data_IF_691413616606
#
_entry.id   IF_691413616606
#
_cell.length_a   1.000
_cell.length_b   1.000
_cell.length_c   1.000
_cell.angle_alpha   90.00
_cell.angle_beta   90.00
_cell.angle_gamma   90.00
#
_symmetry.space_group_name_H-M   'P 1'
#
loop_
_entity.id
_entity.type
_entity.pdbx_description
1 polymer ?
#
# COMPACT_ATOMS: atom_id res chain seq x y z
N UNK A 1 24.62 57.51 -15.36
CA UNK A 1 24.12 56.01 -15.62
C UNK A 1 22.97 56.21 -15.59
N UNK A 2 22.48 55.40 -16.05
CA UNK A 2 20.46 54.69 -16.44
C UNK A 2 19.83 54.97 -15.18
N UNK A 3 20.17 55.15 -13.83
CA UNK A 3 19.69 54.94 -12.40
C UNK A 3 19.88 56.65 -12.27
N UNK A 4 20.84 57.28 -12.19
CA UNK A 4 20.81 58.67 -11.72
C UNK A 4 19.85 59.64 -13.07
N UNK A 5 19.75 59.26 -14.34
CA UNK A 5 18.38 59.91 -14.63
C UNK A 5 17.12 59.07 -14.35
N UNK A 6 16.63 58.59 -13.74
CA UNK A 6 15.50 57.92 -13.17
C UNK A 6 15.53 58.22 -11.78
N UNK A 7 16.60 58.79 -11.18
CA UNK A 7 16.12 59.29 -10.02
C UNK A 7 16.07 60.65 -9.72
N UNK A 8 16.50 61.32 -11.09
CA UNK A 8 16.41 62.79 -11.30
C UNK A 8 14.64 63.51 -12.12
N UNK A 9 13.90 61.91 -12.48
CA UNK A 9 12.82 62.01 -13.16
C UNK A 9 11.51 61.76 -12.25
N UNK A 10 11.96 61.00 -11.21
CA UNK A 10 11.17 60.52 -10.24
C UNK A 10 11.68 61.40 -8.69
N UNK A 11 12.51 62.65 -8.59
CA UNK A 11 12.64 63.35 -7.77
C UNK A 11 12.99 63.04 -6.59
N UNK A 12 13.53 61.97 -6.66
CA UNK A 12 14.24 61.33 -5.55
C UNK A 12 15.83 61.82 -5.31
N UNK A 13 15.33 62.46 -3.97
CA UNK A 13 16.55 62.95 -2.93
C UNK A 13 17.44 62.48 -2.26
N UNK A 14 16.82 61.48 -0.88
CA UNK A 14 17.25 60.54 -0.46
C UNK A 14 16.81 59.47 -0.50
N UNK A 15 18.38 58.00 -0.32
CA UNK A 15 17.32 56.64 -0.27
C UNK A 15 18.03 56.05 0.92
N UNK A 16 17.66 55.43 1.61
CA UNK A 16 18.49 54.41 2.47
C UNK A 16 17.76 53.29 1.97
N UNK A 17 18.39 52.21 2.49
CA UNK A 17 18.73 50.69 1.64
C UNK A 17 18.93 49.96 2.33
N UNK A 18 18.70 48.38 2.47
CA UNK A 18 19.12 47.52 4.06
C UNK A 18 19.06 46.37 2.87
N UNK A 19 20.05 44.97 2.93
CA UNK A 19 19.90 44.20 2.29
C UNK A 19 19.00 42.98 3.43
N UNK A 20 18.15 42.37 2.61
CA UNK A 20 17.31 41.58 3.12
C UNK A 20 18.15 39.74 3.42
N UNK A 21 18.14 39.37 4.40
CA UNK A 21 19.19 38.18 4.50
C UNK A 21 18.48 36.97 4.56
N UNK A 22 18.90 35.42 3.79
CA UNK A 22 17.96 34.50 3.75
C UNK A 22 19.00 33.59 4.04
N UNK A 23 19.26 32.33 4.83
CA UNK A 23 20.26 32.05 4.84
C UNK A 23 22.05 32.13 4.67
N UNK A 24 21.77 32.98 5.83
CA UNK A 24 23.48 34.11 5.69
C UNK A 24 23.67 34.85 4.57
N UNK A 25 22.85 34.55 3.75
CA UNK A 25 22.93 34.85 1.74
C UNK A 25 22.30 36.63 1.89
N UNK A 26 22.69 37.05 0.85
CA UNK A 26 22.15 38.35 0.43
C UNK A 26 20.68 37.76 -0.44
N UNK A 27 19.43 38.03 0.07
CA UNK A 27 18.19 37.73 -1.07
C UNK A 27 18.08 38.64 -1.75
N UNK A 28 18.31 40.21 -1.13
CA UNK A 28 17.46 41.17 -1.96
C UNK A 28 17.82 42.35 -1.08
N UNK A 29 17.14 43.62 -1.05
CA UNK A 29 17.21 44.84 -1.00
C UNK A 29 16.22 45.51 -0.36
N UNK A 30 15.64 45.92 0.63
CA UNK A 30 14.17 46.31 0.64
C UNK A 30 15.06 48.35 1.09
N UNK A 31 14.45 49.03 0.38
CA UNK A 31 14.56 50.81 0.55
C UNK A 31 13.53 51.17 0.55
N UNK A 32 13.72 52.96 1.24
CA UNK A 32 12.84 53.98 1.12
C UNK A 32 13.20 55.03 0.78
N UNK A 33 12.86 56.23 -0.29
CA UNK A 33 13.17 57.07 -0.99
C UNK A 33 12.31 58.26 -0.76
N UNK A 34 13.19 59.24 -0.36
CA UNK A 34 12.13 60.78 -0.38
C UNK A 34 12.15 61.43 -0.98
N UNK A 35 11.39 61.85 -1.48
CA UNK A 35 10.34 62.66 -2.71
C UNK A 35 10.42 64.04 -2.41
N UNK A 36 11.03 64.83 -3.27
CA UNK A 36 10.81 66.98 -3.03
C UNK A 36 11.38 67.31 -1.90
N UNK A 37 12.85 66.71 -1.60
CA UNK A 37 13.28 67.72 -0.51
C UNK A 37 14.57 67.07 -0.28
N UNK A 38 15.83 67.36 0.26
CA UNK A 38 16.67 66.44 0.90
C UNK A 38 16.43 66.54 2.11
N UNK A 39 16.63 64.77 2.73
CA UNK A 39 16.48 64.04 4.20
C UNK A 39 17.53 64.04 4.35
N UNK A 40 17.81 63.55 5.99
CA UNK A 40 19.16 63.13 6.38
C UNK A 40 18.44 62.46 7.53
N UNK A 41 18.81 60.91 7.06
CA UNK A 41 18.20 59.75 7.66
C UNK A 41 18.79 59.86 9.37
N UNK A 42 18.21 59.42 10.18
CA UNK A 42 18.30 59.20 11.52
C UNK A 42 18.38 57.88 11.93
N UNK A 43 19.14 57.66 13.43
CA UNK A 43 19.13 56.33 13.36
C UNK A 43 18.19 55.45 13.33
N UNK A 44 17.07 56.00 14.15
CA UNK A 44 15.85 55.33 14.41
C UNK A 44 15.28 54.98 13.27
N UNK A 45 15.15 55.53 11.94
CA UNK A 45 15.17 55.20 11.14
C UNK A 45 15.34 53.90 9.78
N UNK A 46 17.55 53.60 10.35
CA UNK A 46 17.97 52.84 10.00
C UNK A 46 17.61 52.07 10.65
N UNK A 47 17.24 51.89 12.08
CA UNK A 47 16.97 50.78 12.95
C UNK A 47 15.49 50.18 12.18
N UNK A 48 15.30 50.92 12.27
CA UNK A 48 13.45 50.63 11.80
C UNK A 48 13.38 49.86 10.43
N UNK A 49 14.26 50.38 9.30
CA UNK A 49 14.23 49.45 8.12
C UNK A 49 15.16 48.29 8.39
N UNK A 50 16.41 48.33 9.34
CA UNK A 50 16.66 47.06 9.25
C UNK A 50 15.58 45.88 10.05
N UNK A 51 15.29 46.42 11.10
CA UNK A 51 14.21 45.24 11.58
C UNK A 51 12.85 45.12 10.64
N UNK A 52 12.50 45.73 9.65
CA UNK A 52 11.71 45.29 8.49
C UNK A 52 13.12 44.50 7.72
N UNK A 53 13.91 44.46 7.44
CA UNK A 53 14.51 43.48 6.80
C UNK A 53 14.79 42.59 7.15
N UNK A 54 14.90 42.33 8.78
CA UNK A 54 15.22 41.12 9.09
C UNK A 54 13.97 40.10 9.14
N UNK A 55 12.54 40.74 9.64
CA UNK A 55 11.51 40.32 9.53
C UNK A 55 11.00 39.10 8.26
N UNK A 56 11.43 40.42 7.14
CA UNK A 56 10.86 39.81 5.95
C UNK A 56 12.26 38.53 5.62
N UNK A 57 13.46 39.00 5.95
CA UNK A 57 14.20 37.61 5.77
C UNK A 57 13.64 36.02 6.40
N UNK A 58 13.15 36.78 7.84
CA UNK A 58 12.84 35.86 8.74
C UNK A 58 11.63 34.80 7.90
N UNK A 59 10.72 35.89 7.60
CA UNK A 59 9.61 35.12 6.85
C UNK A 59 9.76 34.62 5.42
N UNK A 60 10.78 34.92 4.66
CA UNK A 60 10.88 33.98 3.52
C UNK A 60 11.97 32.68 4.11
N UNK A 61 13.10 33.01 5.13
CA UNK A 61 13.22 31.87 5.15
C UNK A 61 12.15 30.65 5.79
N UNK A 62 11.08 30.94 6.52
CA UNK A 62 10.24 30.29 6.78
C UNK A 62 9.25 29.33 5.82
N UNK A 63 9.34 29.95 4.75
CA UNK A 63 8.49 29.77 3.60
C UNK A 63 9.19 28.57 3.09
N UNK A 64 10.46 28.93 3.28
CA UNK A 64 11.23 28.19 1.77
C UNK A 64 11.55 26.64 2.96
N UNK A 65 11.47 26.69 4.45
CA UNK A 65 11.78 25.34 5.00
C UNK A 65 10.48 24.98 5.14
N UNK A 66 9.42 25.41 5.31
CA UNK A 66 8.13 24.80 5.16
C UNK A 66 7.80 24.07 3.80
N UNK A 67 8.33 24.86 2.57
CA UNK A 67 8.44 24.16 0.87
C UNK A 67 8.93 22.49 1.05
N UNK A 68 10.62 22.75 1.69
CA UNK A 68 11.35 21.90 2.11
C UNK A 68 10.77 20.64 2.91
N UNK A 69 10.14 21.06 4.03
CA UNK A 69 9.34 19.99 5.05
C UNK A 69 8.82 19.38 3.78
N UNK A 70 7.79 20.22 3.18
CA UNK A 70 6.65 19.74 2.66
C UNK A 70 6.95 18.35 1.46
N UNK A 71 7.95 18.83 0.91
CA UNK A 71 8.79 18.23 0.12
C UNK A 71 8.91 16.49 0.49
N UNK A 72 9.75 16.82 1.46
CA UNK A 72 10.54 15.68 2.21
C UNK A 72 9.30 15.15 2.43
N UNK A 73 8.59 15.58 3.20
CA UNK A 73 7.04 14.53 3.42
C UNK A 73 6.41 14.33 2.80
N UNK A 74 6.27 14.40 1.79
CA UNK A 74 5.49 13.32 0.29
C UNK A 74 6.60 12.30 0.11
N UNK A 75 7.90 12.85 -0.71
CA UNK A 75 8.96 11.43 -0.66
C UNK A 75 8.82 10.41 0.34
N UNK A 76 8.78 11.02 1.64
CA UNK A 76 8.67 9.82 2.88
C UNK A 76 7.42 9.18 2.64
N UNK A 77 6.39 9.44 2.37
CA UNK A 77 5.15 9.01 2.17
C UNK A 77 5.20 7.75 0.96
N UNK A 78 5.84 8.40 -0.08
CA UNK A 78 5.47 7.94 -0.92
C UNK A 78 7.11 6.73 -0.74
N UNK A 79 7.48 6.64 -0.63
CA UNK A 79 8.74 5.56 0.11
C UNK A 79 8.06 4.77 0.94
N UNK A 80 8.10 4.93 2.01
CA UNK A 80 6.99 4.05 2.83
C UNK A 80 5.92 3.20 1.73
N UNK A 81 5.16 4.05 0.99
CA UNK A 81 3.86 3.49 0.28
C UNK A 81 4.48 2.08 0.02
N UNK A 82 5.79 2.40 -1.05
CA UNK A 82 6.59 1.40 -2.11
C UNK A 82 7.28 0.26 -1.09
N UNK A 83 7.84 0.37 0.07
CA UNK A 83 8.28 -0.39 0.95
C UNK A 83 7.02 -1.27 1.50
N UNK A 84 5.90 -0.89 1.95
CA UNK A 84 4.79 -1.55 1.87
C UNK A 84 4.19 -2.62 0.93
N UNK A 85 4.04 -1.98 -0.32
CA UNK A 85 4.07 -2.59 -1.11
C UNK A 85 5.27 -4.35 -1.64
N UNK A 86 6.33 -3.46 -1.65
CA UNK A 86 7.38 -4.35 -1.75
C UNK A 86 7.24 -5.86 -0.61
N UNK A 87 7.14 -5.20 0.77
CA UNK A 87 6.69 -5.98 1.97
C UNK A 87 5.80 -6.62 1.79
N UNK A 88 4.53 -6.69 1.55
CA UNK A 88 3.11 -7.08 1.69
C UNK A 88 2.83 -7.73 0.44
N UNK A 89 3.13 -7.43 -0.77
CA UNK A 89 2.56 -8.09 -2.01
C UNK A 89 3.19 -9.24 -2.62
N UNK A 90 3.25 -10.15 -2.95
CA UNK A 90 3.80 -11.24 -4.20
C UNK A 90 4.45 -10.72 -5.46
N UNK A 91 5.45 -10.66 -5.99
CA UNK A 91 5.88 -10.66 -7.04
C UNK A 91 5.46 -11.12 -8.31
N UNK A 92 4.66 -12.08 -8.18
CA UNK A 92 4.30 -12.93 -9.67
C UNK A 92 2.81 -12.53 -9.59
N UNK A 93 2.11 -12.66 -8.49
CA UNK A 93 0.76 -12.67 -8.80
C UNK A 93 0.00 -11.29 -8.51
N UNK A 94 0.68 -10.02 -7.75
CA UNK A 94 0.43 -9.39 -7.77
C UNK A 94 -0.61 -8.55 -6.31
N UNK A 95 -1.39 -10.12 -5.85
CA UNK A 95 -1.82 -10.23 -4.77
C UNK A 95 -1.00 -10.15 -3.36
N UNK A 96 -1.39 -10.15 -1.99
CA UNK A 96 -1.09 -10.12 -0.99
C UNK A 96 0.33 -11.43 -0.77
N UNK A 97 1.01 -11.54 -0.24
CA UNK A 97 2.22 -12.44 0.13
C UNK A 97 1.98 -13.01 1.53
N UNK A 98 2.60 -14.05 2.00
CA UNK A 98 2.23 -14.97 3.24
C UNK A 98 2.76 -13.73 4.07
N UNK A 99 3.45 -13.20 4.24
CA UNK A 99 3.93 -11.71 5.07
C UNK A 99 2.39 -11.10 5.71
N UNK A 100 2.03 -10.45 4.84
CA UNK A 100 0.80 -9.89 4.83
C UNK A 100 -0.65 -10.93 5.24
N UNK A 101 -0.41 -12.30 4.59
CA UNK A 101 -1.38 -13.04 5.08
C UNK A 101 -1.30 -13.43 6.73
N UNK A 102 0.09 -13.33 7.44
CA UNK A 102 0.32 -13.46 9.04
C UNK A 102 -0.28 -12.84 9.50
N UNK A 103 -0.10 -11.45 9.36
CA UNK A 103 -0.39 -10.35 10.05
C UNK A 103 -2.19 -9.80 9.99
N UNK A 104 -2.79 -10.07 8.77
CA UNK A 104 -4.21 -9.89 8.30
C UNK A 104 -5.01 -11.00 9.21
N UNK A 105 -4.41 -11.94 9.44
CA UNK A 105 -5.23 -13.07 10.02
C UNK A 105 -5.11 -13.19 11.35
N UNK A 106 -4.05 -12.83 11.78
CA UNK A 106 -4.00 -12.48 13.53
C UNK A 106 -4.37 -11.29 13.71
N UNK A 107 -4.77 -10.09 13.20
CA UNK A 107 -5.32 -8.75 13.27
C UNK A 107 -7.37 -9.45 13.45
N UNK A 108 -7.63 -9.55 12.15
CA UNK A 108 -8.87 -10.40 11.75
C UNK A 108 -9.18 -11.53 13.03
N UNK A 109 -8.69 -12.36 13.61
CA UNK A 109 -8.79 -13.05 14.55
C UNK A 109 -9.24 -12.13 15.93
N UNK A 110 -8.59 -11.62 15.99
CA UNK A 110 -8.83 -10.48 17.26
C UNK A 110 -10.11 -9.84 17.12
N UNK A 111 -10.19 -9.34 15.83
CA UNK A 111 -11.65 -8.79 15.43
C UNK A 111 -12.50 -9.75 15.48
N UNK A 112 -12.84 -10.88 14.79
CA UNK A 112 -13.78 -11.53 15.06
C UNK A 112 -14.60 -11.91 16.61
N UNK A 113 -13.80 -12.03 17.34
CA UNK A 113 -13.80 -12.45 19.20
C UNK A 113 -14.50 -11.01 19.42
N UNK A 114 -14.16 -9.70 18.86
CA UNK A 114 -14.71 -8.63 19.83
C UNK A 114 -15.92 -8.20 18.86
N UNK A 115 -16.16 -8.26 18.12
CA UNK A 115 -17.06 -8.32 17.12
C UNK A 115 -18.26 -9.59 17.40
N UNK A 116 -17.87 -10.38 17.68
CA UNK A 116 -18.22 -11.77 17.89
C UNK A 116 -18.81 -12.39 16.44
N UNK A 117 -18.26 -11.76 15.35
CA UNK A 117 -18.52 -12.25 13.85
C UNK A 117 -17.71 -13.50 13.35
N UNK A 118 -18.30 -14.02 13.01
CA UNK A 118 -17.46 -15.51 12.19
C UNK A 118 -15.88 -15.08 11.29
N UNK A 119 -15.10 -16.06 11.51
CA UNK A 119 -14.47 -16.04 10.62
C UNK A 119 -13.57 -16.75 9.41
N UNK A 120 -13.67 -16.95 8.85
CA UNK A 120 -13.52 -18.14 7.87
C UNK A 120 -12.37 -18.00 7.53
N UNK A 121 -11.10 -19.30 6.99
CA UNK A 121 -9.70 -19.22 6.45
C UNK A 121 -10.05 -20.80 5.39
N UNK A 122 -9.70 -20.04 4.13
CA UNK A 122 -9.62 -21.16 3.10
C UNK A 122 -7.86 -21.31 3.13
N UNK A 123 -7.44 -22.61 2.50
CA UNK A 123 -5.99 -22.79 2.34
C UNK A 123 -6.16 -23.75 0.91
N UNK A 124 -5.29 -23.26 0.05
CA UNK A 124 -5.76 -24.09 -1.44
C UNK A 124 -4.42 -24.04 -1.78
N UNK A 125 -4.58 -24.99 -2.82
CA UNK A 125 -3.34 -25.55 -3.51
C UNK A 125 -3.50 -26.09 -5.12
N UNK A 126 -3.09 -25.97 -5.76
CA UNK A 126 -3.11 -26.40 -7.41
C UNK A 126 -2.75 -27.69 -7.37
N UNK A 127 -3.58 -28.55 -8.01
CA UNK A 127 -3.51 -30.30 -7.97
C UNK A 127 -2.63 -30.11 -8.92
N UNK A 128 -1.39 -31.19 -8.59
CA UNK A 128 -0.42 -31.68 -9.58
C UNK A 128 0.34 -30.40 -10.34
N UNK A 129 0.29 -29.61 -9.44
CA UNK A 129 1.45 -28.36 -10.50
C UNK A 129 3.12 -28.58 -10.64
N UNK A 130 3.52 -29.60 -10.13
CA UNK A 130 4.55 -29.92 -10.61
C UNK A 130 4.78 -30.52 -11.70
N UNK A 131 3.74 -31.29 -11.82
CA UNK A 131 3.42 -32.47 -13.01
C UNK A 131 3.46 -31.29 -14.60
N UNK A 132 2.43 -30.25 -13.94
CA UNK A 132 2.04 -29.28 -15.44
C UNK A 132 3.33 -28.48 -15.49
N UNK A 133 4.33 -27.87 -14.22
CA UNK A 133 5.71 -27.85 -14.90
C UNK A 133 6.34 -28.24 -15.45
N UNK A 134 5.89 -29.35 -15.21
CA UNK A 134 6.99 -30.13 -15.94
C UNK A 134 6.61 -30.60 -17.63
N UNK A 135 5.60 -30.22 -17.42
CA UNK A 135 4.74 -30.14 -18.74
C UNK A 135 4.86 -29.38 -19.91
N UNK A 136 4.68 -28.23 -19.09
CA UNK A 136 4.47 -27.15 -20.10
C UNK A 136 5.28 -25.74 -19.69
N UNK A 137 6.29 -26.43 -19.14
CA UNK A 137 7.48 -25.34 -18.38
C UNK A 137 7.07 -24.12 -17.83
N UNK A 138 8.01 -23.72 -16.45
CA UNK A 138 7.76 -23.01 -15.67
C UNK A 138 6.86 -21.63 -15.88
N UNK A 139 6.97 -21.36 -17.41
CA UNK A 139 6.12 -19.57 -18.07
C UNK A 139 5.10 -20.40 -18.14
N UNK A 140 4.47 -21.27 -18.16
CA UNK A 140 3.43 -21.78 -18.11
C UNK A 140 2.62 -21.78 -16.45
N UNK A 141 3.50 -22.31 -15.72
CA UNK A 141 2.80 -22.18 -14.84
C UNK A 141 2.84 -21.14 -13.62
N UNK A 142 3.73 -19.91 -13.97
CA UNK A 142 3.26 -18.80 -13.97
C UNK A 142 2.26 -18.13 -14.52
N UNK A 143 1.95 -17.94 -15.25
CA UNK A 143 0.78 -17.78 -16.51
C UNK A 143 -0.58 -18.30 -16.01
N UNK A 144 -0.47 -19.67 -15.56
CA UNK A 144 -1.48 -20.14 -14.38
C UNK A 144 -2.12 -19.81 -12.99
N UNK A 145 -0.77 -19.52 -12.48
CA UNK A 145 -0.75 -19.01 -10.67
C UNK A 145 -1.39 -17.61 -11.09
N UNK A 146 -0.91 -16.19 -12.19
CA UNK A 146 -1.54 -15.14 -12.08
C UNK A 146 -3.37 -15.18 -12.95
N UNK A 147 -3.41 -16.18 -13.38
CA UNK A 147 -4.96 -16.66 -13.60
C UNK A 147 -6.01 -17.12 -11.96
N UNK A 148 -4.80 -18.03 -11.70
CA UNK A 148 -5.73 -18.39 -10.48
C UNK A 148 -5.73 -17.40 -9.34
N UNK A 149 -4.76 -16.22 -9.51
CA UNK A 149 -5.06 -15.40 -7.83
C UNK A 149 -5.54 -14.10 -8.91
N UNK A 150 -6.09 -13.69 -9.95
CA UNK A 150 -7.19 -13.00 -9.99
C UNK A 150 -8.61 -13.32 -9.88
N UNK A 151 -8.50 -15.20 -10.33
CA UNK A 151 -9.68 -15.72 -10.03
C UNK A 151 -10.51 -15.36 -8.44
N UNK A 152 -8.93 -15.64 -7.90
CA UNK A 152 -9.15 -15.56 -6.06
C UNK A 152 -9.68 -14.44 -5.67
N UNK A 153 -8.89 -12.90 -6.33
CA UNK A 153 -9.61 -11.83 -5.97
C UNK A 153 -10.73 -12.08 -6.54
N UNK A 154 -11.81 -11.81 -7.90
CA UNK A 154 -12.56 -11.49 -8.25
C UNK A 154 -13.95 -12.32 -7.40
N UNK A 155 -13.77 -13.47 -6.71
CA UNK A 155 -14.32 -14.41 -6.44
C UNK A 155 -14.35 -13.60 -4.80
N UNK A 156 -13.04 -12.96 -3.91
CA UNK A 156 -13.61 -12.50 -3.07
C UNK A 156 -14.45 -11.09 -3.15
N UNK A 157 -15.67 -11.00 -2.25
CA UNK A 157 -16.63 -9.83 -2.94
C UNK A 157 -17.11 -9.37 -1.54
N UNK A 158 -16.29 -9.26 -0.22
CA UNK A 158 -16.80 -8.81 0.62
C UNK A 158 -15.75 -7.98 1.14
N UNK A 159 -15.73 -6.39 1.66
CA UNK A 159 -15.21 -5.74 1.77
C UNK A 159 -13.61 -5.56 1.90
N UNK A 160 -13.44 -6.87 3.28
CA UNK A 160 -12.04 -7.24 3.82
C UNK A 160 -11.86 -8.68 3.44
N UNK A 161 -12.46 -9.13 2.21
CA UNK A 161 -11.77 -10.06 1.76
C UNK A 161 -10.69 -10.23 1.48
N UNK A 162 -10.12 -11.42 1.60
CA UNK A 162 -7.80 -10.74 1.67
C UNK A 162 -7.86 -12.28 0.71
N UNK A 163 -7.31 -12.20 -0.24
CA UNK A 163 -6.99 -13.49 -0.76
C UNK A 163 -5.20 -13.02 -1.19
N UNK A 164 -4.43 -14.05 -0.66
CA UNK A 164 -2.43 -14.15 -0.92
C UNK A 164 -2.22 -15.42 -1.50
N UNK A 165 -1.16 -15.14 -2.51
CA UNK A 165 -0.31 -16.61 -2.25
C UNK A 165 0.34 -16.59 -0.85
N UNK A 166 -0.10 -17.80 -0.46
CA UNK A 166 0.88 -18.22 0.46
C UNK A 166 2.16 -19.11 0.44
N UNK A 167 2.36 -19.72 -0.53
CA UNK A 167 3.88 -19.92 -0.95
C UNK A 167 3.89 -20.99 -2.19
N UNK A 168 4.42 -21.04 -3.53
CA UNK A 168 4.81 -21.51 -4.30
C UNK A 168 3.79 -21.81 -5.04
N UNK A 169 2.41 -23.14 -5.14
CA UNK A 169 1.68 -23.32 -5.89
C UNK A 169 0.42 -22.83 -4.69
N UNK A 170 0.35 -21.99 -3.22
CA UNK A 170 0.00 -22.80 -2.39
C UNK A 170 -0.78 -21.08 -2.13
N UNK A 171 -2.16 -20.92 -2.11
CA UNK A 171 -2.79 -19.61 -1.71
C UNK A 171 -3.48 -19.69 -0.66
N UNK A 172 -4.13 -18.30 0.08
CA UNK A 172 -4.86 -18.31 0.90
C UNK A 172 -5.59 -17.76 0.54
N UNK A 173 -7.27 -17.65 1.81
CA UNK A 173 -8.19 -16.51 1.33
C UNK A 173 -8.86 -16.26 3.14
N UNK A 174 -8.55 -15.52 3.29
CA UNK A 174 -9.52 -14.65 4.43
C UNK A 174 -10.63 -14.21 4.07
N UNK A 175 -11.83 -14.41 5.10
CA UNK A 175 -13.43 -14.45 4.94
C UNK A 175 -13.89 -14.28 6.20
N UNK A 176 -13.74 -12.52 6.78
CA UNK A 176 -14.19 -11.97 7.62
C UNK A 176 -16.27 -11.43 7.80
N UNK A 177 -16.53 -12.46 8.64
CA UNK A 177 -17.95 -12.67 9.12
C UNK A 177 -18.51 -13.62 8.16
N UNK A 178 -17.89 -14.62 7.39
CA UNK A 178 -18.40 -15.67 6.41
C UNK A 178 -18.60 -16.49 7.63
N UNK A 179 -19.98 -17.04 7.85
CA UNK A 179 -20.14 -18.64 8.32
C UNK A 179 -19.66 -19.62 7.69
N UNK A 180 -19.81 -21.23 8.05
CA UNK A 180 -19.79 -22.06 7.41
C UNK A 180 -20.33 -22.54 6.03
N UNK A 181 -21.43 -22.29 6.45
CA UNK A 181 -22.53 -22.04 5.50
C UNK A 181 -22.34 -21.01 4.21
N UNK A 182 -21.94 -19.82 4.34
CA UNK A 182 -21.19 -19.13 2.86
C UNK A 182 -19.88 -19.26 3.12
N UNK A 183 -19.06 -19.98 3.41
CA UNK A 183 -17.70 -20.32 3.25
C UNK A 183 -17.69 -21.43 1.95
N UNK A 184 -18.47 -22.37 2.65
CA UNK A 184 -18.37 -23.41 1.68
C UNK A 184 -19.11 -22.96 -0.08
N UNK A 185 -20.24 -22.36 0.18
CA UNK A 185 -20.64 -21.35 -1.39
C UNK A 185 -19.57 -20.61 -2.25
N UNK A 186 -18.67 -19.82 -1.15
CA UNK A 186 -17.59 -19.29 -1.66
C UNK A 186 -16.51 -20.34 -2.06
N UNK A 187 -16.32 -21.35 -1.70
CA UNK A 187 -15.26 -22.41 -1.60
C UNK A 187 -15.56 -23.20 -3.29
N UNK A 188 -16.85 -23.79 -3.48
CA UNK A 188 -17.13 -24.45 -4.23
C UNK A 188 -17.84 -23.08 -5.56
N UNK A 189 -17.67 -21.92 -5.26
CA UNK A 189 -17.95 -21.01 -6.64
C UNK A 189 -16.28 -20.52 -7.24
N UNK A 190 -15.06 -20.78 -5.65
CA UNK A 190 -13.94 -20.67 -6.41
C UNK A 190 -13.02 -22.10 -7.31
N UNK A 191 -13.65 -22.81 -7.02
CA UNK A 191 -13.62 -23.83 -7.65
C UNK A 191 -14.49 -24.30 -9.21
N UNK A 192 -14.96 -23.69 -9.37
CA UNK A 192 -16.34 -23.54 -10.59
C UNK A 192 -15.01 -22.52 -11.49
N UNK A 193 -14.91 -21.34 -10.79
CA UNK A 193 -14.13 -20.14 -11.63
C UNK A 193 -12.85 -20.44 -11.98
N UNK A 194 -12.04 -21.58 -11.56
CA UNK A 194 -10.67 -22.11 -11.21
C UNK A 194 -10.97 -22.79 -12.93
N UNK A 195 -11.87 -23.72 -12.44
CA UNK A 195 -12.41 -25.06 -13.63
C UNK A 195 -12.88 -23.94 -15.26
N UNK A 196 -13.51 -23.11 -15.07
CA UNK A 196 -13.58 -22.23 -16.00
C UNK A 196 -12.63 -21.18 -16.57
N UNK A 197 -11.42 -21.40 -16.47
CA UNK A 197 -10.60 -21.08 -16.79
C UNK A 197 -9.78 -21.45 -18.22
N UNK A 198 -10.39 -22.97 -17.86
CA UNK A 198 -10.50 -24.11 -19.03
C UNK A 198 -8.26 -24.19 -19.43
N UNK A 199 -7.84 -23.84 -18.62
CA UNK A 199 -6.33 -24.51 -18.52
C UNK A 199 -6.23 -26.19 -19.04
N UNK A 200 -5.10 -26.13 -19.55
CA UNK A 200 -5.41 -27.88 -20.05
C UNK A 200 -3.98 -28.04 -19.15
N UNK A 201 -4.49 -29.51 -18.60
CA UNK A 201 -3.34 -30.35 -17.85
C UNK A 201 -3.54 -31.76 -17.78
N UNK A 202 -2.65 -32.28 -19.01
CA UNK A 202 -2.60 -33.45 -19.56
C UNK A 202 -2.43 -34.41 -18.63
N UNK A 203 -2.04 -34.32 -17.21
CA UNK A 203 -1.79 -35.26 -16.59
C UNK A 203 -2.76 -34.95 -15.15
N UNK A 204 -4.08 -34.26 -15.74
CA UNK A 204 -4.95 -34.17 -14.46
C UNK A 204 -6.31 -35.23 -15.02
N UNK A 205 -6.36 -35.60 -13.82
CA UNK A 205 -7.53 -36.90 -13.88
C UNK A 205 -8.95 -36.24 -13.90
N UNK A 206 -9.20 -35.00 -13.91
CA UNK A 206 -10.40 -33.78 -13.67
C UNK A 206 -10.39 -33.16 -15.11
N UNK A 207 -11.22 -33.95 -16.06
CA UNK A 207 -11.15 -33.68 -17.48
C UNK A 207 -9.75 -32.87 -18.26
N UNK A 208 -9.16 -33.16 -17.88
CA UNK A 208 -7.42 -32.78 -18.59
C UNK A 208 -6.98 -31.31 -18.15
N UNK A 209 -8.38 -30.74 -17.01
CA UNK A 209 -7.78 -29.23 -16.05
C UNK A 209 -7.20 -29.41 -15.67
N UNK A 210 -6.35 -27.75 -15.34
CA UNK A 210 -5.77 -27.75 -13.72
C UNK A 210 -6.99 -27.06 -12.87
N UNK A 211 -6.72 -27.69 -11.77
CA UNK A 211 -7.58 -27.60 -10.72
C UNK A 211 -7.14 -27.08 -9.72
N UNK A 212 -7.82 -26.78 -8.66
CA UNK A 212 -7.21 -26.60 -6.96
C UNK A 212 -7.88 -27.18 -6.46
N UNK A 213 -7.30 -27.81 -4.85
CA UNK A 213 -8.24 -28.34 -3.74
C UNK A 213 -8.09 -27.41 -2.44
N UNK A 214 -8.96 -27.07 -1.95
CA UNK A 214 -9.46 -26.44 -0.97
C UNK A 214 -9.93 -27.00 1.00
N UNK A 215 -8.74 -26.68 1.49
CA UNK A 215 -9.39 -26.70 3.20
C UNK A 215 -9.95 -25.76 3.44
N UNK A 216 -10.82 -25.64 4.53
CA UNK A 216 -11.61 -24.78 4.97
C UNK A 216 -11.92 -25.14 6.34
N UNK A 217 -11.95 -23.50 6.99
CA UNK A 217 -12.19 -24.33 8.53
C UNK A 217 -12.98 -22.34 8.60
N UNK A 218 -13.56 -22.35 9.54
CA UNK A 218 -14.25 -21.56 10.53
C UNK A 218 -13.63 -21.31 11.78
N UNK A 219 -13.53 -20.57 12.68
CA UNK A 219 -12.49 -20.25 13.85
C UNK A 219 -13.76 -19.97 14.84
N UNK A 220 -13.59 -20.50 15.66
CA UNK A 220 -14.72 -20.86 17.23
C UNK A 220 -14.88 -19.62 17.58
N UNK A 221 -15.69 -18.52 18.05
CA UNK A 221 -15.36 -16.61 18.03
C UNK A 221 -15.89 -17.07 19.77
N UNK A 222 -16.25 -17.91 20.41
CA UNK A 222 -16.05 -18.57 21.97
C UNK A 222 -14.62 -18.77 22.50
N UNK A 223 -14.12 -19.44 21.21
CA UNK A 223 -12.58 -20.04 21.83
C UNK A 223 -11.71 -18.70 21.73
N UNK A 224 -11.47 -18.44 22.95
CA UNK A 224 -9.80 -17.26 23.18
C UNK A 224 -9.19 -17.53 22.90
N UNK A 225 -8.78 -19.25 22.96
CA UNK A 225 -7.27 -19.50 23.13
C UNK A 225 -6.87 -20.04 21.59
N UNK A 226 -7.89 -20.21 20.72
CA UNK A 226 -7.49 -20.63 19.31
C UNK A 226 -6.61 -19.50 18.55
N UNK A 227 -5.28 -19.95 18.33
CA UNK A 227 -4.66 -18.97 17.66
C UNK A 227 -4.26 -19.19 16.55
N UNK A 228 -4.13 -18.10 15.64
CA UNK A 228 -3.80 -17.98 14.08
C UNK A 228 -3.05 -19.68 13.58
N UNK A 229 -2.42 -19.81 14.13
CA UNK A 229 -1.68 -21.16 13.95
C UNK A 229 -2.19 -21.88 13.90
N UNK A 230 -3.13 -22.61 14.99
CA UNK A 230 -4.15 -23.72 14.86
C UNK A 230 -5.28 -23.38 14.35
N UNK A 231 -5.80 -22.36 13.35
CA UNK A 231 -6.56 -22.08 12.43
C UNK A 231 -5.78 -22.19 10.83
N UNK A 232 -4.64 -22.29 11.33
CA UNK A 232 -3.72 -22.81 9.47
C UNK A 232 -3.82 -24.54 9.71
N UNK A 233 -3.18 -25.09 11.05
CA UNK A 233 -3.46 -26.45 10.87
C UNK A 233 -4.46 -27.05 10.69
N UNK A 234 -5.72 -26.54 11.14
CA UNK A 234 -7.02 -27.20 10.78
C UNK A 234 -7.32 -27.07 9.42
N UNK A 235 -6.84 -25.51 9.10
CA UNK A 235 -6.87 -25.55 7.06
C UNK A 235 -6.28 -26.25 6.27
N UNK A 236 -5.24 -27.05 6.77
CA UNK A 236 -4.05 -27.38 6.23
C UNK A 236 -4.61 -28.97 6.33
N UNK A 237 -4.95 -29.46 7.69
CA UNK A 237 -5.45 -30.90 7.57
C UNK A 237 -7.09 -31.05 6.62
N UNK A 238 -7.68 -30.14 6.46
CA UNK A 238 -8.95 -30.22 5.72
C UNK A 238 -8.60 -30.34 4.57
N UNK A 239 -7.44 -29.69 4.13
CA UNK A 239 -7.08 -29.52 2.42
C UNK A 239 -5.89 -30.91 2.06
N UNK A 240 -5.33 -31.57 2.96
CA UNK A 240 -5.21 -32.58 3.23
C UNK A 240 -6.51 -33.70 2.43
N UNK A 241 -7.63 -33.64 3.60
CA UNK A 241 -8.78 -34.04 3.05
C UNK A 241 -9.05 -34.44 1.54
N UNK A 242 -9.42 -32.87 1.15
CA UNK A 242 -10.09 -32.54 0.01
C UNK A 242 -8.40 -33.26 -1.10
N UNK A 243 -7.30 -33.20 -0.91
CA UNK A 243 -6.52 -33.94 -1.94
C UNK A 243 -6.71 -35.65 -1.55
N UNK A 244 -6.47 -36.38 -0.52
CA UNK A 244 -7.06 -37.26 -0.21
C UNK A 244 -8.85 -37.67 -0.94
N UNK A 245 -9.36 -37.14 -1.06
CA UNK A 245 -11.09 -37.38 -1.73
C UNK A 245 -10.81 -37.40 -3.19
N UNK A 246 -9.77 -37.20 -3.78
CA UNK A 246 -9.59 -37.20 -5.04
C UNK A 246 -9.24 -35.80 -5.77
N UNK A 247 -8.76 -34.94 -5.34
CA UNK A 247 -8.74 -33.40 -5.81
C UNK A 247 -10.09 -32.42 -6.10
N UNK A 248 -9.90 -31.12 -6.59
CA UNK A 248 -10.80 -30.40 -7.27
C UNK A 248 -12.31 -30.50 -6.27
N UNK A 249 -12.03 -30.56 -5.38
CA UNK A 249 -13.15 -30.37 -3.98
C UNK A 249 -12.80 -29.42 -2.81
N UNK A 250 -13.43 -29.10 -2.24
CA UNK A 250 -13.15 -28.19 -0.69
C UNK A 250 -13.86 -29.41 0.32
N UNK A 251 -13.40 -29.38 1.50
CA UNK A 251 -13.34 -29.96 2.46
C UNK A 251 -13.60 -29.16 4.10
N UNK A 252 -14.11 -29.26 5.30
CA UNK A 252 -13.67 -28.82 6.16
C UNK A 252 -12.68 -29.57 6.50
#
# INVERSE_FOLDING_TARGET
SKERAEFERERICSILCVRIMVNSKIYGFIGCDIIGGPYEWKTHDIEYLKRVGEILGNTLQNLHNQKALQKVQIELVEANKQLERLANIDGLTGIGNRRFFDNALECDLVESRNSQLPLSLLLIDVDSFKAFNDTYGHVAGDNALKKIAETLTSSCLGLNDLAVRYGGEEFAVILPGASEKSVMRIAEQILRNVRKLGIPHEHSHHNKLLTISIGVVCAETDNQRESATDLVLKADEALYRAKNAGKNCAKF
#
